data_IF_079250802736
#
_entry.id   IF_079250802736
#
_cell.length_a   1.000
_cell.length_b   1.000
_cell.length_c   1.000
_cell.angle_alpha   90.00
_cell.angle_beta   90.00
_cell.angle_gamma   90.00
#
_symmetry.space_group_name_H-M   'P 1'
#
loop_
_entity.id
_entity.type
_entity.pdbx_description
1 polymer ?
#
# COMPACT_ATOMS: atom_id res chain seq x y z
N UNK A 1 -21.10 -14.01 -64.72
CA UNK A 1 -21.83 -13.92 -63.36
C UNK A 1 -21.70 -15.90 -63.34
N UNK A 2 -21.25 -16.64 -62.38
CA UNK A 2 -20.94 -17.86 -62.17
C UNK A 2 -22.33 -18.53 -62.18
N UNK A 3 -22.26 -19.52 -63.16
CA UNK A 3 -23.66 -20.10 -63.07
C UNK A 3 -23.96 -21.00 -61.68
N UNK A 4 -24.65 -20.48 -60.76
CA UNK A 4 -24.77 -21.58 -59.61
C UNK A 4 -25.63 -22.28 -59.62
N UNK A 5 -25.26 -23.40 -59.35
CA UNK A 5 -26.05 -24.84 -59.69
C UNK A 5 -27.18 -24.71 -58.72
N UNK A 6 -28.47 -25.18 -59.70
CA UNK A 6 -29.83 -25.62 -58.52
C UNK A 6 -29.62 -25.64 -57.07
N UNK A 7 -28.60 -26.32 -57.20
CA UNK A 7 -28.32 -27.33 -55.79
C UNK A 7 -27.61 -26.17 -54.56
N UNK A 8 -26.93 -24.99 -55.23
CA UNK A 8 -25.98 -24.49 -54.08
C UNK A 8 -27.30 -23.30 -53.76
N UNK A 9 -28.25 -22.92 -55.10
CA UNK A 9 -29.50 -21.90 -54.49
C UNK A 9 -30.25 -22.64 -53.63
N UNK A 10 -30.43 -23.63 -53.49
CA UNK A 10 -31.90 -24.64 -52.58
C UNK A 10 -30.93 -24.84 -51.35
N UNK A 11 -29.59 -24.91 -51.49
CA UNK A 11 -29.12 -25.43 -49.80
C UNK A 11 -28.89 -23.44 -49.33
N UNK A 12 -28.81 -22.31 -50.24
CA UNK A 12 -28.82 -21.54 -49.51
C UNK A 12 -30.19 -21.19 -48.73
N UNK A 13 -31.37 -20.74 -49.82
CA UNK A 13 -32.55 -21.05 -49.05
C UNK A 13 -33.21 -21.98 -48.44
N UNK A 14 -32.36 -23.07 -48.14
CA UNK A 14 -32.41 -24.00 -47.01
C UNK A 14 -31.97 -23.30 -45.48
N UNK A 15 -31.13 -22.97 -45.73
CA UNK A 15 -29.92 -21.95 -44.68
C UNK A 15 -30.74 -20.65 -44.32
N UNK A 16 -31.28 -20.05 -44.75
CA UNK A 16 -31.88 -18.13 -45.01
C UNK A 16 -33.39 -19.01 -44.19
N UNK A 17 -33.84 -20.07 -44.29
CA UNK A 17 -35.00 -20.60 -43.82
C UNK A 17 -34.97 -20.90 -42.44
N UNK A 18 -33.48 -21.63 -42.00
CA UNK A 18 -33.34 -21.95 -40.64
C UNK A 18 -32.95 -20.65 -40.08
N UNK A 19 -32.02 -19.99 -40.64
CA UNK A 19 -31.81 -19.00 -40.40
C UNK A 19 -33.11 -18.04 -39.26
N UNK A 20 -33.65 -18.04 -40.31
CA UNK A 20 -35.30 -16.59 -40.06
C UNK A 20 -35.66 -17.46 -39.34
N UNK A 21 -36.74 -18.99 -39.02
CA UNK A 21 -37.33 -19.99 -38.12
C UNK A 21 -36.68 -19.82 -36.95
N UNK A 22 -35.50 -19.70 -36.58
CA UNK A 22 -34.72 -19.83 -35.40
C UNK A 22 -34.77 -18.50 -34.92
N UNK A 23 -34.57 -17.20 -35.64
CA UNK A 23 -34.41 -16.09 -34.88
C UNK A 23 -35.70 -15.62 -34.36
N UNK A 24 -36.89 -16.18 -35.36
CA UNK A 24 -38.63 -15.99 -34.66
C UNK A 24 -38.45 -16.99 -33.36
N UNK A 25 -37.72 -17.68 -33.24
CA UNK A 25 -38.20 -18.82 -32.04
C UNK A 25 -37.73 -18.09 -30.98
N UNK A 26 -36.40 -17.53 -30.82
CA UNK A 26 -36.23 -17.03 -30.08
C UNK A 26 -35.98 -15.24 -29.47
N UNK A 27 -36.97 -14.94 -30.51
CA UNK A 27 -37.63 -13.69 -30.36
C UNK A 27 -36.45 -12.56 -30.60
N UNK A 28 -35.86 -12.91 -31.12
CA UNK A 28 -34.28 -12.01 -31.53
C UNK A 28 -34.87 -11.26 -32.94
N UNK A 29 -35.88 -10.40 -33.47
CA UNK A 29 -35.88 -9.84 -34.66
C UNK A 29 -35.21 -8.41 -34.75
N UNK A 30 -34.95 -8.06 -33.60
CA UNK A 30 -33.95 -6.60 -34.01
C UNK A 30 -32.21 -6.73 -33.69
N UNK A 31 -31.73 -5.75 -35.11
CA UNK A 31 -30.12 -5.93 -35.06
C UNK A 31 -29.77 -5.54 -33.71
N UNK A 32 -29.03 -6.55 -33.12
CA UNK A 32 -28.17 -6.20 -32.09
C UNK A 32 -27.71 -7.34 -31.42
N UNK A 33 -26.74 -7.00 -30.09
CA UNK A 33 -25.48 -8.11 -29.77
C UNK A 33 -26.54 -9.32 -29.19
N UNK A 34 -27.07 -9.87 -29.49
CA UNK A 34 -27.94 -11.06 -28.52
C UNK A 34 -26.98 -11.95 -28.87
N UNK A 35 -26.54 -12.73 -27.64
CA UNK A 35 -25.60 -13.57 -27.30
C UNK A 35 -26.40 -14.87 -28.13
N UNK A 36 -27.26 -15.35 -28.24
CA UNK A 36 -27.84 -16.34 -28.61
C UNK A 36 -28.21 -15.95 -30.36
N UNK A 37 -28.24 -14.70 -31.03
CA UNK A 37 -28.15 -14.70 -32.45
C UNK A 37 -27.08 -14.85 -32.55
N UNK A 38 -25.78 -15.04 -31.44
CA UNK A 38 -24.48 -15.20 -32.08
C UNK A 38 -24.63 -16.79 -32.61
N UNK A 39 -25.15 -17.89 -31.96
CA UNK A 39 -25.26 -18.88 -31.66
C UNK A 39 -26.02 -19.62 -33.24
N UNK A 40 -26.86 -18.72 -33.26
CA UNK A 40 -27.73 -18.97 -34.66
C UNK A 40 -27.06 -18.52 -35.77
N UNK A 41 -26.08 -17.54 -35.95
CA UNK A 41 -25.26 -17.46 -37.14
C UNK A 41 -24.09 -18.33 -37.22
N UNK A 42 -23.29 -18.63 -35.86
CA UNK A 42 -22.46 -19.75 -36.16
C UNK A 42 -22.55 -21.14 -36.60
N UNK A 43 -24.02 -21.91 -36.23
CA UNK A 43 -24.40 -22.76 -36.54
C UNK A 43 -24.46 -22.47 -37.66
N UNK A 44 -25.53 -21.91 -38.69
CA UNK A 44 -25.41 -21.78 -39.93
C UNK A 44 -23.99 -21.20 -40.66
N UNK A 45 -23.31 -21.18 -39.78
CA UNK A 45 -21.63 -21.08 -40.87
C UNK A 45 -20.98 -22.67 -40.90
N UNK A 46 -21.57 -23.09 -39.69
CA UNK A 46 -20.94 -24.34 -39.50
C UNK A 46 -21.63 -25.29 -40.75
N UNK A 47 -22.73 -25.47 -41.16
CA UNK A 47 -23.25 -26.03 -42.39
C UNK A 47 -22.70 -25.64 -43.56
N UNK A 48 -22.37 -24.40 -43.69
CA UNK A 48 -21.67 -23.75 -45.16
C UNK A 48 -20.07 -24.28 -45.06
N UNK A 49 -19.75 -24.43 -44.38
CA UNK A 49 -18.24 -24.77 -44.30
C UNK A 49 -18.62 -26.43 -43.94
N UNK A 50 -19.56 -27.42 -43.57
CA UNK A 50 -19.40 -28.93 -44.13
C UNK A 50 -19.59 -28.81 -45.66
N UNK A 51 -21.21 -27.86 -46.05
CA UNK A 51 -21.28 -27.68 -47.67
C UNK A 51 -19.94 -27.64 -48.80
N UNK A 52 -19.04 -26.42 -48.34
CA UNK A 52 -18.06 -26.33 -48.83
C UNK A 52 -16.89 -26.95 -48.79
N UNK A 53 -16.72 -28.10 -48.48
CA UNK A 53 -15.52 -29.16 -48.42
C UNK A 53 -13.98 -28.22 -49.22
N UNK A 54 -14.12 -27.59 -49.97
CA UNK A 54 -12.82 -27.62 -51.08
C UNK A 54 -12.35 -26.13 -49.91
N UNK A 55 -13.27 -25.58 -49.20
CA UNK A 55 -12.69 -24.53 -48.70
C UNK A 55 -12.80 -24.54 -47.13
N UNK A 56 -12.72 -25.51 -46.57
CA UNK A 56 -12.96 -26.11 -45.37
C UNK A 56 -11.78 -25.04 -44.41
N UNK A 57 -11.30 -25.57 -44.46
CA UNK A 57 -9.57 -25.24 -44.05
C UNK A 57 -9.57 -23.64 -43.70
N UNK A 58 -9.78 -22.85 -44.51
CA UNK A 58 -9.49 -21.58 -44.55
C UNK A 58 -11.10 -20.90 -44.11
N UNK A 59 -11.94 -21.42 -44.15
CA UNK A 59 -13.26 -20.92 -43.61
C UNK A 59 -13.57 -21.27 -41.85
N UNK A 60 -13.05 -22.42 -41.47
CA UNK A 60 -12.70 -22.82 -40.09
C UNK A 60 -11.72 -22.31 -40.01
N UNK A 61 -10.34 -21.28 -40.29
CA UNK A 61 -9.50 -20.67 -39.66
C UNK A 61 -10.36 -19.14 -39.37
N UNK A 62 -10.87 -18.68 -40.07
CA UNK A 62 -11.71 -17.55 -40.29
C UNK A 62 -12.71 -17.49 -39.39
N UNK A 63 -13.33 -18.56 -39.17
CA UNK A 63 -14.34 -18.64 -37.83
C UNK A 63 -13.44 -18.87 -36.58
N UNK A 64 -12.20 -19.88 -36.64
CA UNK A 64 -11.77 -19.37 -35.36
C UNK A 64 -11.19 -18.29 -34.77
N UNK A 65 -10.57 -17.23 -35.85
CA UNK A 65 -9.88 -15.80 -35.63
C UNK A 65 -11.31 -15.15 -35.24
N UNK A 66 -12.55 -15.21 -35.96
CA UNK A 66 -13.79 -13.76 -35.37
C UNK A 66 -13.97 -14.73 -33.71
N UNK A 67 -13.98 -15.88 -33.51
CA UNK A 67 -14.53 -16.91 -32.63
C UNK A 67 -13.47 -16.15 -31.32
N UNK A 68 -12.16 -16.20 -31.37
CA UNK A 68 -11.29 -15.99 -30.78
C UNK A 68 -11.30 -14.25 -29.90
N UNK A 69 -11.53 -13.58 -31.22
CA UNK A 69 -11.90 -12.21 -31.08
C UNK A 69 -12.90 -11.58 -30.06
N UNK A 70 -14.40 -12.17 -30.39
CA UNK A 70 -15.63 -12.39 -29.70
C UNK A 70 -15.51 -12.71 -28.04
N UNK A 71 -14.06 -13.73 -28.18
CA UNK A 71 -14.07 -14.40 -26.74
C UNK A 71 -13.16 -13.46 -25.60
N UNK A 72 -12.31 -12.86 -27.00
CA UNK A 72 -11.44 -11.66 -26.10
C UNK A 72 -12.57 -10.92 -25.18
N UNK A 73 -13.20 -10.22 -26.50
CA UNK A 73 -14.28 -8.85 -25.88
C UNK A 73 -14.67 -9.33 -24.53
N UNK A 74 -15.62 -10.56 -24.63
CA UNK A 74 -16.42 -10.81 -23.83
C UNK A 74 -15.96 -11.13 -22.19
N UNK A 75 -14.23 -12.13 -22.28
CA UNK A 75 -13.67 -11.82 -21.13
C UNK A 75 -13.34 -10.18 -20.88
N UNK A 76 -12.83 -9.79 -21.58
CA UNK A 76 -12.29 -8.13 -21.23
C UNK A 76 -13.67 -7.68 -20.41
N UNK A 77 -15.10 -7.30 -21.10
CA UNK A 77 -16.62 -6.91 -20.26
C UNK A 77 -16.61 -7.61 -18.74
N UNK A 78 -16.45 -8.90 -18.88
CA UNK A 78 -16.28 -9.58 -17.53
C UNK A 78 -15.14 -9.23 -16.61
N UNK A 79 -13.83 -9.02 -16.52
CA UNK A 79 -12.72 -8.16 -16.21
C UNK A 79 -12.96 -6.78 -15.63
N UNK A 80 -13.68 -6.12 -16.49
CA UNK A 80 -14.01 -4.45 -16.00
C UNK A 80 -15.01 -4.59 -15.24
N UNK A 81 -16.16 -5.79 -15.50
CA UNK A 81 -17.51 -5.37 -14.04
C UNK A 81 -16.80 -6.58 -12.89
N UNK A 82 -16.12 -7.40 -12.82
CA UNK A 82 -14.92 -7.62 -11.77
C UNK A 82 -14.12 -6.75 -10.97
N UNK A 83 -13.76 -6.23 -11.76
CA UNK A 83 -12.49 -4.58 -11.29
C UNK A 83 -13.31 -3.82 -10.46
N UNK A 84 -14.81 -3.37 -11.23
CA UNK A 84 -15.31 -2.29 -11.02
C UNK A 84 -16.05 -2.85 -9.47
N UNK A 85 -16.23 -4.07 -9.07
CA UNK A 85 -16.79 -4.94 -8.16
C UNK A 85 -15.55 -4.57 -7.16
N UNK A 86 -14.38 -4.63 -7.25
CA UNK A 86 -13.82 -5.04 -6.20
C UNK A 86 -13.49 -3.46 -5.58
N UNK A 87 -13.40 -2.47 -6.78
CA UNK A 87 -12.91 -1.20 -6.34
C UNK A 87 -14.14 -0.76 -5.75
N UNK A 88 -15.46 -1.03 -5.97
CA UNK A 88 -16.64 -0.66 -5.07
C UNK A 88 -16.30 -1.12 -3.20
N UNK A 89 -15.33 -2.24 -3.31
CA UNK A 89 -15.68 -2.66 -1.97
C UNK A 89 -14.06 -1.96 -1.52
N UNK A 90 -13.12 -2.02 -2.38
CA UNK A 90 -12.64 -1.21 -1.51
C UNK A 90 -12.53 0.38 -1.00
N UNK A 91 -13.27 1.05 -1.69
CA UNK A 91 -14.09 2.30 -1.43
C UNK A 91 -14.97 2.02 -0.17
N UNK A 92 -15.56 0.96 -0.18
CA UNK A 92 -16.27 0.88 1.16
C UNK A 92 -15.59 0.59 2.32
N UNK A 93 -14.33 -0.48 2.13
CA UNK A 93 -12.96 -0.49 3.35
C UNK A 93 -12.44 0.49 3.22
N UNK A 94 -12.34 1.61 2.77
CA UNK A 94 -11.67 2.87 2.96
C UNK A 94 -12.41 3.65 3.62
N UNK A 95 -13.77 3.57 3.62
CA UNK A 95 -15.11 4.19 4.37
C UNK A 95 -15.20 3.56 6.41
N UNK A 96 -15.10 2.21 6.25
CA UNK A 96 -14.84 1.90 6.91
C UNK A 96 -13.50 1.98 8.21
N UNK A 97 -12.29 2.03 7.44
CA UNK A 97 -11.10 2.56 8.18
C UNK A 97 -11.31 3.93 8.96
N UNK A 98 -12.09 5.19 7.86
CA UNK A 98 -12.50 6.27 8.68
C UNK A 98 -13.12 6.45 9.55
N UNK A 99 -14.03 5.49 9.99
CA UNK A 99 -14.84 5.39 11.00
C UNK A 99 -13.81 4.84 11.81
N UNK A 100 -13.10 3.87 11.47
CA UNK A 100 -12.49 3.26 12.87
C UNK A 100 -11.11 4.14 13.21
N UNK A 101 -10.74 4.80 12.19
CA UNK A 101 -9.23 6.17 13.23
C UNK A 101 -10.21 7.16 13.72
N UNK A 102 -11.32 7.73 13.05
CA UNK A 102 -12.06 8.35 14.02
C UNK A 102 -12.29 7.96 15.90
N UNK A 103 -12.55 6.57 15.83
CA UNK A 103 -12.66 5.68 17.27
C UNK A 103 -11.70 5.63 17.43
N UNK A 104 -10.79 5.35 16.85
CA UNK A 104 -9.49 5.36 18.17
C UNK A 104 -8.98 6.82 18.66
N UNK A 105 -9.44 7.87 18.05
CA UNK A 105 -8.82 9.36 18.28
C UNK A 105 -9.77 9.65 19.73
N UNK A 106 -11.12 9.48 19.65
CA UNK A 106 -12.31 9.29 19.90
C UNK A 106 -11.28 8.75 21.53
N UNK A 107 -11.49 7.39 21.65
CA UNK A 107 -10.71 6.51 22.81
C UNK A 107 -9.68 7.51 23.16
N UNK A 108 -8.47 8.07 22.42
CA UNK A 108 -7.21 8.12 23.08
C UNK A 108 -7.51 9.43 23.99
N UNK A 109 -8.41 10.80 23.09
CA UNK A 109 -8.73 11.34 24.03
C UNK A 109 -9.93 11.26 25.40
N UNK A 110 -10.61 10.21 25.18
CA UNK A 110 -11.49 9.80 26.53
C UNK A 110 -9.80 8.71 27.50
N UNK A 111 -9.10 8.28 27.34
CA UNK A 111 -7.98 8.00 28.12
C UNK A 111 -6.89 9.10 28.63
N UNK A 112 -6.85 10.12 27.82
CA UNK A 112 -6.21 11.45 27.94
C UNK A 112 -6.74 11.78 28.91
N UNK A 113 -8.22 11.87 29.14
CA UNK A 113 -9.15 12.66 30.24
C UNK A 113 -9.36 11.98 30.85
N UNK A 114 -9.25 10.49 31.38
CA UNK A 114 -9.45 9.37 32.56
C UNK A 114 -7.70 9.50 33.28
N UNK A 115 -6.41 9.65 32.42
CA UNK A 115 -5.42 9.63 33.12
C UNK A 115 -4.90 11.53 33.96
N UNK A 116 -5.65 11.86 33.80
CA UNK A 116 -5.91 13.44 33.97
C UNK A 116 -6.66 13.63 35.14
N UNK A 117 -7.71 12.71 35.43
CA UNK A 117 -8.28 12.42 36.72
C UNK A 117 -7.82 11.41 37.42
N UNK A 118 -7.34 9.98 37.16
CA UNK A 118 -6.32 9.76 38.05
C UNK A 118 -5.44 10.39 38.64
N UNK A 119 -4.40 11.72 38.13
CA UNK A 119 -3.50 12.36 38.54
C UNK A 119 -4.04 13.28 39.87
N UNK A 120 -5.54 13.65 39.76
CA UNK A 120 -5.79 14.26 40.32
C UNK A 120 -6.51 13.60 41.33
N UNK A 121 -6.90 12.54 41.62
CA UNK A 121 -7.27 11.44 42.57
C UNK A 121 -5.87 11.14 43.52
N UNK A 122 -4.69 10.92 42.70
CA UNK A 122 -3.65 10.45 43.12
C UNK A 122 -3.20 11.43 44.24
N UNK A 123 -2.82 12.83 43.42
CA UNK A 123 -2.69 13.84 44.30
C UNK A 123 -3.36 14.51 46.02
N UNK A 124 -4.57 14.48 45.60
CA UNK A 124 -5.73 14.27 46.14
C UNK A 124 -5.50 13.20 47.89
N UNK A 125 -5.50 11.94 47.35
CA UNK A 125 -4.90 10.93 47.83
C UNK A 125 -3.45 11.20 49.26
N UNK A 126 -2.56 11.84 48.17
CA UNK A 126 -0.92 12.15 48.39
C UNK A 126 -1.43 13.60 50.00
N UNK A 127 -2.48 14.47 49.46
CA UNK A 127 -2.69 15.25 50.40
C UNK A 127 -3.59 14.55 51.69
N UNK A 128 -4.73 13.80 51.30
CA UNK A 128 -5.08 13.44 52.69
C UNK A 128 -4.15 12.40 53.56
N UNK A 129 -3.21 11.72 52.86
CA UNK A 129 -2.32 10.75 53.59
C UNK A 129 -1.17 11.96 54.55
N UNK A 130 -1.08 13.06 53.85
CA UNK A 130 -0.17 13.74 54.67
C UNK A 130 -0.91 14.92 55.91
N UNK A 131 -2.39 14.52 55.72
CA UNK A 131 -2.99 15.38 56.92
C UNK A 131 -3.27 14.01 58.11
N UNK A 132 -3.32 13.03 57.28
CA UNK A 132 -3.19 11.45 58.77
C UNK A 132 -1.97 10.98 58.99
N UNK A 133 -0.67 11.60 58.61
CA UNK A 133 0.67 11.52 59.35
C UNK A 133 0.90 12.44 60.14
N UNK A 134 -0.51 13.56 61.16
CA UNK A 134 -0.24 13.99 62.20
C UNK A 134 -1.80 13.65 63.22
N UNK A 135 -0.84 12.88 63.43
CA UNK A 135 -1.87 11.57 64.39
C UNK A 135 -1.90 10.21 64.27
N UNK A 136 -1.50 9.45 64.71
CA UNK A 136 -1.48 7.79 65.15
C UNK A 136 -0.37 7.98 66.28
N UNK A 137 -1.20 7.90 67.54
CA UNK A 137 -1.27 7.18 68.54
C UNK A 137 -1.98 5.65 68.02
N UNK A 138 -1.12 4.60 68.20
CA UNK A 138 -1.46 3.28 68.52
C UNK A 138 -2.52 2.55 68.86
N UNK A 139 -3.30 1.95 68.06
CA UNK A 139 -4.19 0.89 68.05
C UNK A 139 -4.24 -0.08 66.92
N UNK A 140 -3.64 -1.30 67.19
CA UNK A 140 -4.01 -2.25 68.10
C UNK A 140 -4.91 -3.37 67.50
N UNK A 141 -4.44 -4.28 66.51
CA UNK A 141 -5.67 -5.62 66.39
C UNK A 141 -6.66 -5.78 67.43
N UNK A 142 -7.73 -5.70 67.23
CA UNK A 142 -8.74 -6.51 68.18
C UNK A 142 -9.57 -7.07 67.30
N UNK A 143 -9.72 -8.41 67.35
CA UNK A 143 -10.35 -9.61 67.08
C UNK A 143 -11.91 -8.60 68.03
N UNK A 144 -12.62 -8.67 67.07
CA UNK A 144 -14.15 -8.19 67.69
C UNK A 144 -14.59 -9.26 67.77
N UNK A 145 -14.43 -9.36 69.50
CA UNK A 145 -15.72 -9.88 70.42
C UNK A 145 -17.09 -8.86 69.96
N UNK A 146 -18.25 -9.79 69.61
CA UNK A 146 -19.68 -9.49 69.21
C UNK A 146 -20.44 -9.51 70.77
N UNK A 147 -20.03 -8.10 70.90
CA UNK A 147 -21.06 -7.40 72.06
C UNK A 147 -22.46 -7.19 71.60
N UNK A 148 -23.52 -8.14 72.40
CA UNK A 148 -25.04 -8.13 71.78
C UNK A 148 -25.54 -7.01 72.30
N UNK A 149 -24.84 -5.87 72.19
CA UNK A 149 -25.48 -4.49 72.33
C UNK A 149 -25.05 -3.26 71.88
N UNK A 150 -24.39 -3.11 70.70
CA UNK A 150 -24.15 -2.61 69.52
C UNK A 150 -24.91 -2.56 68.34
N UNK A 151 -25.66 -1.47 68.40
CA UNK A 151 -26.76 -1.10 67.84
C UNK A 151 -26.28 -1.10 66.19
N UNK A 152 -27.17 -2.12 65.21
CA UNK A 152 -27.00 -2.26 63.98
C UNK A 152 -26.68 -0.95 63.32
N UNK A 153 -25.22 -1.27 62.46
CA UNK A 153 -25.00 -0.30 61.45
C UNK A 153 -25.75 0.14 60.68
N UNK A 154 -26.18 1.59 60.92
CA UNK A 154 -27.00 2.15 60.02
C UNK A 154 -28.51 2.38 60.75
N UNK A 155 -29.18 1.85 61.29
CA UNK A 155 -29.83 1.82 62.39
C UNK A 155 -29.88 2.22 63.95
N UNK A 156 -30.89 3.39 64.22
CA UNK A 156 -30.53 4.01 65.32
C UNK A 156 -31.01 3.04 66.65
N UNK A 157 -30.89 3.22 67.75
CA UNK A 157 -31.61 2.05 69.09
C UNK A 157 -32.70 2.10 68.72
N UNK A 158 -33.20 3.03 68.60
CA UNK A 158 -34.77 2.87 68.94
C UNK A 158 -35.65 2.09 67.70
N UNK A 159 -35.04 2.11 66.42
CA UNK A 159 -35.73 1.74 65.47
C UNK A 159 -34.81 0.25 65.54
N UNK A 160 -34.16 0.03 65.93
CA UNK A 160 -33.41 -1.47 66.12
C UNK A 160 -34.23 -2.43 67.33
N UNK A 161 -35.38 -1.70 67.79
CA UNK A 161 -36.06 -2.22 68.84
C UNK A 161 -37.62 -2.34 68.31
N UNK A 162 -38.01 -2.08 67.13
CA UNK A 162 -38.99 -2.44 66.50
C UNK A 162 -39.09 -3.04 65.01
N UNK A 163 -39.76 -3.97 65.37
CA UNK A 163 -39.78 -5.47 64.34
C UNK A 163 -39.99 -5.03 62.92
N UNK A 164 -40.86 -3.77 62.46
CA UNK A 164 -41.46 -3.02 61.26
C UNK A 164 -40.21 -2.59 60.64
N UNK A 165 -39.09 -2.07 61.45
CA UNK A 165 -38.02 -1.10 61.09
C UNK A 165 -36.81 -2.22 60.67
N UNK A 166 -36.74 -3.37 61.53
CA UNK A 166 -35.82 -4.45 61.42
C UNK A 166 -36.12 -4.86 59.91
N UNK A 167 -37.13 -5.47 59.87
CA UNK A 167 -37.63 -6.31 58.35
C UNK A 167 -37.63 -5.56 57.51
N UNK A 168 -38.13 -4.16 57.39
CA UNK A 168 -37.64 -3.17 56.18
C UNK A 168 -35.87 -2.91 56.02
N UNK A 169 -35.28 -2.90 56.96
CA UNK A 169 -34.00 -2.91 57.04
C UNK A 169 -33.19 -4.57 56.33
N UNK A 170 -33.91 -5.45 56.88
CA UNK A 170 -33.63 -6.66 56.50
C UNK A 170 -33.75 -6.78 54.79
N UNK A 171 -34.91 -6.84 54.40
CA UNK A 171 -35.26 -6.39 53.13
C UNK A 171 -34.83 -5.52 51.88
N UNK A 172 -33.75 -4.50 52.69
CA UNK A 172 -33.07 -3.78 51.65
C UNK A 172 -31.81 -4.36 51.88
N UNK A 173 -31.09 -4.89 52.92
CA UNK A 173 -29.72 -5.54 52.83
C UNK A 173 -29.99 -6.79 51.52
N UNK A 174 -31.16 -7.41 51.89
CA UNK A 174 -31.39 -8.57 51.32
C UNK A 174 -31.14 -7.55 49.32
N UNK A 175 -31.68 -6.80 49.05
CA UNK A 175 -32.02 -6.24 47.92
C UNK A 175 -30.69 -5.71 47.38
N UNK A 176 -29.67 -5.27 48.01
CA UNK A 176 -28.34 -4.71 47.88
C UNK A 176 -27.52 -5.78 47.64
N UNK A 177 -27.80 -7.17 48.55
CA UNK A 177 -26.95 -8.35 47.85
C UNK A 177 -27.54 -9.01 46.57
N UNK A 178 -28.39 -8.65 46.64
CA UNK A 178 -29.22 -9.53 45.34
C UNK A 178 -28.55 -8.42 44.02
N UNK A 179 -28.44 -6.95 44.16
CA UNK A 179 -27.91 -6.24 43.09
C UNK A 179 -26.60 -6.28 42.91
N UNK A 180 -25.43 -6.43 44.20
CA UNK A 180 -24.18 -6.82 44.07
C UNK A 180 -24.35 -8.37 43.66
N UNK A 181 -25.13 -9.46 43.81
CA UNK A 181 -24.61 -10.39 43.07
C UNK A 181 -24.66 -10.73 41.65
N UNK A 182 -25.61 -9.92 41.18
CA UNK A 182 -25.96 -9.35 39.36
C UNK A 182 -25.04 -8.97 39.09
N UNK A 183 -24.12 -7.49 40.24
CA UNK A 183 -23.26 -6.86 39.48
C UNK A 183 -21.89 -7.77 39.20
N UNK A 184 -21.44 -8.78 40.21
CA UNK A 184 -20.43 -9.56 40.43
C UNK A 184 -20.34 -10.51 39.63
N UNK A 185 -21.52 -11.37 38.99
CA UNK A 185 -21.71 -12.07 37.62
C UNK A 185 -21.80 -11.00 36.34
N UNK A 186 -22.03 -10.15 35.81
CA UNK A 186 -21.84 -9.15 35.11
C UNK A 186 -20.62 -8.47 34.70
N UNK A 187 -19.65 -8.32 35.71
CA UNK A 187 -18.23 -7.45 35.80
C UNK A 187 -17.52 -8.27 36.22
N UNK A 188 -17.66 -9.23 36.77
CA UNK A 188 -16.47 -10.23 36.77
C UNK A 188 -16.16 -11.71 36.03
N UNK A 189 -15.35 -11.91 35.07
CA UNK A 189 -15.20 -12.84 35.01
C UNK A 189 -13.95 -14.09 35.61
N UNK A 190 -14.26 -15.51 36.13
CA UNK A 190 -13.37 -16.20 37.00
C UNK A 190 -12.17 -16.28 36.42
N UNK A 191 -11.19 -16.58 37.31
CA UNK A 191 -9.95 -16.57 36.76
C UNK A 191 -9.91 -17.73 36.03
N UNK A 192 -9.85 -18.80 36.47
CA UNK A 192 -10.37 -20.04 35.53
C UNK A 192 -10.27 -20.32 34.31
N UNK A 193 -11.51 -18.92 33.96
CA UNK A 193 -12.28 -19.29 32.40
C UNK A 193 -10.64 -18.37 31.59
N UNK A 194 -10.14 -17.30 32.45
CA UNK A 194 -9.49 -16.67 31.79
C UNK A 194 -8.01 -17.36 31.64
N UNK A 195 -7.41 -18.56 32.50
CA UNK A 195 -6.33 -18.94 32.09
C UNK A 195 -6.80 -20.06 30.96
N UNK A 196 -7.91 -20.53 30.79
CA UNK A 196 -8.04 -21.71 30.15
C UNK A 196 -7.95 -20.96 28.71
N UNK A 197 -8.74 -20.07 28.74
CA UNK A 197 -8.94 -19.16 27.51
C UNK A 197 -6.94 -18.77 26.98
N UNK A 198 -6.29 -18.38 27.64
CA UNK A 198 -5.09 -17.62 27.86
C UNK A 198 -3.86 -19.24 27.36
N UNK A 199 -4.21 -20.61 27.76
CA UNK A 199 -3.60 -21.69 27.08
C UNK A 199 -4.66 -22.00 26.41
N UNK A 200 -5.79 -21.97 25.43
CA UNK A 200 -6.13 -21.68 23.87
C UNK A 200 -5.33 -21.38 23.56
N UNK A 201 -5.37 -19.98 23.62
CA UNK A 201 -4.47 -18.41 22.65
C UNK A 201 -3.16 -19.01 22.55
N UNK A 202 -2.25 -19.03 23.25
CA UNK A 202 -0.88 -19.61 23.51
C UNK A 202 -1.25 -21.14 22.16
N UNK A 203 -1.65 -21.82 22.44
CA UNK A 203 -1.78 -22.96 21.75
C UNK A 203 -1.60 -22.71 20.68
N UNK A 204 -2.89 -21.83 19.75
CA UNK A 204 -3.49 -21.39 18.73
C UNK A 204 -2.06 -20.56 17.98
N UNK A 205 -1.39 -19.85 18.93
CA UNK A 205 -0.36 -18.82 18.32
C UNK A 205 0.61 -19.81 18.15
N UNK A 206 1.04 -21.16 18.51
CA UNK A 206 2.34 -21.87 18.75
C UNK A 206 1.58 -22.63 17.04
N UNK A 207 0.25 -22.99 16.65
CA UNK A 207 -0.01 -23.99 15.54
C UNK A 207 0.41 -22.57 14.29
N UNK A 208 -0.19 -21.55 14.70
CA UNK A 208 -0.23 -20.51 13.52
C UNK A 208 1.38 -20.02 13.14
N UNK A 209 2.47 -20.34 13.97
CA UNK A 209 4.36 -20.16 14.09
C UNK A 209 4.74 -21.41 13.31
N UNK A 210 4.02 -22.67 13.44
CA UNK A 210 4.30 -23.66 12.99
C UNK A 210 4.05 -23.67 11.25
N UNK A 211 2.68 -22.99 10.87
CA UNK A 211 2.23 -23.22 9.85
C UNK A 211 2.78 -21.76 8.96
N UNK A 212 3.11 -20.78 9.70
CA UNK A 212 3.93 -19.74 8.59
C UNK A 212 5.31 -20.06 8.62
N UNK A 213 5.80 -21.25 9.17
CA UNK A 213 7.15 -21.28 9.17
C UNK A 213 7.13 -22.59 7.52
N UNK A 214 6.24 -23.46 7.70
CA UNK A 214 6.08 -24.12 6.71
C UNK A 214 5.59 -23.60 5.38
N UNK A 215 4.69 -22.74 5.11
CA UNK A 215 4.70 -21.42 4.58
C UNK A 215 5.80 -20.72 3.81
N UNK A 216 6.45 -20.24 4.75
CA UNK A 216 7.96 -20.11 4.48
C UNK A 216 8.78 -20.73 3.60
N UNK A 217 8.74 -21.98 3.94
CA UNK A 217 9.78 -23.20 3.37
C UNK A 217 8.93 -23.55 1.84
N UNK A 218 7.83 -23.30 1.90
CA UNK A 218 7.16 -23.49 0.60
C UNK A 218 7.33 -22.37 -0.08
N UNK A 219 7.54 -21.23 -0.23
CA UNK A 219 7.36 -20.18 -0.76
C UNK A 219 9.13 -20.36 -1.46
N UNK A 220 9.98 -20.50 -0.55
CA UNK A 220 11.09 -20.46 -1.26
C UNK A 220 11.39 -21.79 -2.04
N UNK A 221 10.74 -22.98 -2.42
CA UNK A 221 10.79 -23.64 -3.05
C UNK A 221 10.01 -23.07 -4.45
N UNK A 222 9.07 -22.60 -4.05
CA UNK A 222 8.27 -22.09 -5.35
C UNK A 222 9.16 -21.27 -6.15
N UNK A 223 10.00 -20.13 -5.44
CA UNK A 223 10.65 -19.17 -6.23
C UNK A 223 11.56 -20.03 -6.68
N UNK A 224 12.41 -20.63 -6.06
CA UNK A 224 13.55 -21.49 -7.10
C UNK A 224 12.81 -22.24 -7.93
N UNK A 225 11.55 -22.79 -8.41
CA UNK A 225 11.20 -23.64 -9.11
C UNK A 225 10.81 -22.76 -10.33
N UNK A 226 10.51 -21.62 -9.87
CA UNK A 226 9.90 -20.38 -10.74
C UNK A 226 11.07 -20.11 -11.58
N UNK A 227 12.53 -19.65 -11.06
CA UNK A 227 13.72 -19.24 -11.12
C UNK A 227 14.04 -19.98 -12.34
N UNK A 228 14.14 -21.47 -12.17
CA UNK A 228 14.32 -22.48 -13.04
C UNK A 228 13.68 -22.49 -14.39
N UNK A 229 12.27 -22.41 -14.37
CA UNK A 229 11.13 -22.51 -15.40
C UNK A 229 11.32 -21.39 -16.59
N UNK A 230 11.93 -20.34 -15.47
CA UNK A 230 11.78 -18.93 -16.28
C UNK A 230 13.64 -19.05 -17.06
N UNK A 231 14.56 -19.18 -16.38
CA UNK A 231 15.71 -19.54 -16.98
C UNK A 231 15.75 -20.70 -18.29
N UNK A 232 15.06 -21.98 -17.95
CA UNK A 232 14.52 -22.71 -18.89
C UNK A 232 13.55 -22.10 -20.05
N UNK A 233 13.08 -21.26 -19.59
CA UNK A 233 11.82 -20.61 -21.02
C UNK A 233 12.88 -20.18 -22.03
N UNK A 234 14.10 -19.10 -21.06
CA UNK A 234 14.46 -17.89 -21.39
C UNK A 234 15.55 -18.48 -22.37
N UNK A 235 16.38 -19.99 -21.90
CA UNK A 235 17.19 -21.06 -22.60
C UNK A 235 16.57 -21.23 -23.96
N UNK A 236 15.66 -21.89 -24.10
CA UNK A 236 14.74 -22.46 -25.25
C UNK A 236 14.37 -20.92 -26.47
N UNK A 237 14.54 -19.68 -25.91
CA UNK A 237 14.17 -19.14 -26.99
C UNK A 237 15.48 -18.33 -27.18
N UNK A 238 16.53 -19.02 -26.76
CA UNK A 238 17.64 -18.28 -27.03
C UNK A 238 18.96 -19.25 -26.89
N UNK A 239 19.62 -19.78 -28.07
CA UNK A 239 19.71 -21.39 -28.49
C UNK A 239 21.05 -21.10 -27.93
N UNK A 240 21.04 -20.59 -26.80
CA UNK A 240 22.88 -20.21 -25.63
C UNK A 240 22.76 -21.11 -24.25
N UNK A 241 23.24 -22.28 -24.08
CA UNK A 241 23.49 -23.45 -22.68
C UNK A 241 24.37 -22.36 -22.15
N UNK A 242 25.09 -21.83 -22.29
CA UNK A 242 25.79 -20.77 -21.20
C UNK A 242 25.08 -20.20 -20.29
N UNK A 243 24.00 -19.82 -20.03
CA UNK A 243 23.08 -19.07 -19.67
C UNK A 243 22.46 -19.90 -18.16
N UNK A 244 22.51 -21.45 -18.53
CA UNK A 244 21.61 -22.46 -17.39
C UNK A 244 22.62 -22.54 -16.29
N UNK A 245 24.17 -23.10 -16.86
CA UNK A 245 25.23 -23.25 -15.81
C UNK A 245 25.06 -21.98 -14.98
N UNK A 246 24.95 -20.66 -15.53
CA UNK A 246 25.83 -19.39 -14.25
C UNK A 246 24.04 -19.63 -13.49
N UNK A 247 23.38 -19.40 -14.12
CA UNK A 247 21.52 -19.30 -13.06
C UNK A 247 21.56 -20.30 -12.20
N UNK A 248 22.22 -21.83 -12.40
CA UNK A 248 22.62 -22.82 -11.07
C UNK A 248 23.12 -22.62 -10.41
N UNK A 249 24.37 -21.98 -10.82
CA UNK A 249 25.34 -21.25 -9.73
C UNK A 249 25.09 -20.29 -9.02
N UNK A 250 23.89 -19.57 -9.00
CA UNK A 250 23.53 -18.56 -8.26
C UNK A 250 22.44 -19.05 -7.54
N UNK A 251 21.41 -19.73 -7.85
CA UNK A 251 20.34 -20.60 -6.85
C UNK A 251 21.28 -21.39 -5.74
N UNK A 252 22.56 -21.90 -6.09
CA UNK A 252 23.42 -23.06 -4.55
C UNK A 252 24.05 -21.94 -4.02
N UNK A 253 24.45 -20.43 -4.06
CA UNK A 253 25.35 -19.86 -3.84
C UNK A 253 24.17 -18.74 -2.95
N UNK A 254 22.69 -18.53 -2.76
CA UNK A 254 22.16 -17.72 -2.10
C UNK A 254 21.62 -18.50 -0.98
N UNK A 255 22.58 -18.31 0.00
CA UNK A 255 22.15 -18.93 1.64
C UNK A 255 20.86 -17.63 2.31
N UNK A 256 20.69 -18.69 3.02
CA UNK A 256 19.15 -18.00 3.89
C UNK A 256 18.89 -16.28 4.68
N UNK A 257 19.84 -15.76 3.76
CA UNK A 257 19.85 -14.01 4.71
C UNK A 257 19.18 -13.52 3.39
N UNK A 258 18.11 -12.43 3.60
CA UNK A 258 17.62 -11.23 3.38
C UNK A 258 16.20 -11.49 2.16
N UNK A 259 15.59 -11.87 2.60
CA UNK A 259 14.31 -11.64 2.11
C UNK A 259 12.91 -11.64 2.83
N UNK A 260 13.08 -10.16 4.08
CA UNK A 260 11.92 -10.17 4.91
C UNK A 260 11.11 -9.37 3.65
N UNK A 261 10.81 -9.25 2.85
CA UNK A 261 9.59 -9.01 2.11
C UNK A 261 8.10 -9.45 1.97
N UNK A 262 7.07 -8.59 2.97
CA UNK A 262 6.09 -9.54 2.47
C UNK A 262 5.40 -9.54 1.46
N UNK A 263 5.02 -10.78 0.84
CA UNK A 263 4.59 -10.67 -0.79
C UNK A 263 3.33 -11.03 -0.73
N UNK A 264 2.29 -10.12 -0.53
CA UNK A 264 1.47 -9.52 -0.79
C UNK A 264 1.60 -8.27 -1.45
N UNK A 265 2.94 -7.26 -1.30
CA UNK A 265 3.53 -5.95 -2.25
C UNK A 265 4.01 -6.50 -3.33
N UNK A 266 4.16 -7.77 -3.52
CA UNK A 266 5.59 -7.67 -4.22
C UNK A 266 4.84 -8.10 -6.12
N UNK A 267 3.35 -8.88 -5.89
CA UNK A 267 2.22 -9.29 -6.70
C UNK A 267 1.84 -7.59 -7.53
N UNK A 268 1.30 -6.64 -6.79
CA UNK A 268 0.86 -5.76 -7.03
C UNK A 268 1.73 -4.49 -7.57
N UNK A 269 2.96 -4.63 -6.56
CA UNK A 269 4.40 -4.33 -7.58
C UNK A 269 5.06 -4.33 -8.91
N UNK A 270 4.57 -5.77 -9.34
CA UNK A 270 4.88 -6.27 -10.61
C UNK A 270 3.83 -5.88 -11.65
N UNK A 271 2.80 -5.39 -11.23
CA UNK A 271 1.55 -4.92 -12.04
C UNK A 271 1.93 -3.06 -12.16
N UNK A 272 2.34 -2.49 -11.19
CA UNK A 272 2.42 -1.28 -11.28
C UNK A 272 3.88 -1.44 -12.06
N UNK A 273 4.77 -1.97 -12.11
CA UNK A 273 6.30 -1.50 -12.88
C UNK A 273 5.33 -2.20 -14.54
N UNK A 274 4.76 -2.97 -14.62
CA UNK A 274 4.16 -3.80 -15.93
C UNK A 274 3.04 -2.03 -16.63
N UNK A 275 2.61 -1.81 -15.93
CA UNK A 275 1.57 -0.46 -15.88
C UNK A 275 2.45 0.58 -16.60
N UNK A 276 3.60 1.06 -15.71
CA UNK A 276 4.83 2.07 -15.55
C UNK A 276 5.48 1.45 -16.94
N UNK A 277 5.75 1.00 -17.14
CA UNK A 277 6.82 1.00 -18.28
C UNK A 277 6.32 0.61 -19.86
N UNK A 278 4.74 0.42 -19.90
CA UNK A 278 3.84 0.58 -20.84
C UNK A 278 3.34 2.27 -20.86
N UNK A 279 2.94 2.99 -19.72
CA UNK A 279 2.83 3.92 -19.79
C UNK A 279 4.40 5.26 -20.22
N UNK A 280 5.51 4.81 -19.73
CA UNK A 280 6.89 5.36 -19.84
C UNK A 280 7.01 5.07 -21.96
N UNK A 281 6.77 3.94 -21.93
CA UNK A 281 7.09 3.68 -23.69
C UNK A 281 6.06 4.72 -24.19
N UNK A 282 4.83 4.09 -23.97
CA UNK A 282 3.26 5.33 -24.81
C UNK A 282 4.10 6.97 -25.02
N UNK A 283 4.98 7.34 -23.60
CA UNK A 283 4.90 8.98 -24.19
C UNK A 283 4.08 9.42 -23.05
N UNK A 284 3.15 8.67 -22.39
CA UNK A 284 2.15 9.39 -21.52
C UNK A 284 2.68 9.76 -19.70
N UNK A 285 3.62 10.75 -20.11
CA UNK A 285 5.03 11.13 -19.01
C UNK A 285 3.56 11.44 -17.63
N UNK A 286 2.32 11.93 -17.75
CA UNK A 286 2.00 12.84 -16.56
C UNK A 286 1.32 11.83 -15.68
N UNK A 287 1.09 10.69 -16.45
CA UNK A 287 0.23 9.33 -15.79
C UNK A 287 1.02 8.41 -15.15
N UNK A 288 2.67 8.28 -16.28
CA UNK A 288 3.60 7.39 -15.67
C UNK A 288 4.30 8.07 -14.22
N UNK A 289 4.39 9.80 -14.15
CA UNK A 289 4.77 10.32 -13.05
C UNK A 289 3.25 9.69 -11.96
N UNK A 290 2.30 9.66 -11.99
CA UNK A 290 1.39 9.54 -11.18
C UNK A 290 1.28 7.99 -10.66
N UNK A 291 1.36 7.18 -11.78
CA UNK A 291 1.67 5.73 -11.66
C UNK A 291 2.74 5.45 -9.67
N UNK A 292 3.85 6.49 -10.41
CA UNK A 292 5.02 5.82 -9.71
C UNK A 292 4.76 6.49 -8.29
N UNK A 293 4.25 7.70 -8.14
CA UNK A 293 3.69 8.71 -6.59
C UNK A 293 2.46 7.73 -5.97
N UNK A 294 1.80 6.88 -6.50
CA UNK A 294 0.34 6.32 -5.98
C UNK A 294 1.18 4.77 -5.58
N UNK A 295 2.28 4.20 -6.22
CA UNK A 295 3.14 3.15 -6.29
C UNK A 295 3.44 2.86 -4.18
N UNK A 296 2.98 1.40 -3.97
CA UNK A 296 2.88 1.28 -2.26
C UNK A 296 4.51 1.20 -2.27
N UNK A 297 5.20 2.10 -1.43
CA UNK A 297 6.42 1.84 -0.90
C UNK A 297 7.35 2.50 -1.62
N UNK A 298 7.27 3.32 -2.42
CA UNK A 298 8.00 4.14 -2.98
C UNK A 298 8.50 3.31 -4.45
N UNK A 299 8.36 1.73 -4.66
CA UNK A 299 8.96 0.88 -5.50
C UNK A 299 9.27 1.29 -6.96
N UNK A 300 8.50 2.29 -7.53
CA UNK A 300 9.17 3.10 -9.04
C UNK A 300 9.99 4.13 -8.69
N UNK A 301 10.59 4.14 -7.17
CA UNK A 301 10.49 5.58 -6.87
C UNK A 301 12.74 4.83 -6.28
N UNK A 302 13.19 3.34 -6.65
CA UNK A 302 13.98 2.85 -6.02
C UNK A 302 15.01 2.97 -7.12
N UNK A 303 16.54 2.74 -6.67
CA UNK A 303 17.46 2.50 -7.98
C UNK A 303 17.53 1.90 -8.82
N UNK A 304 16.69 0.70 -8.50
CA UNK A 304 16.31 -0.71 -9.22
C UNK A 304 15.47 -0.05 -10.37
N UNK A 305 14.55 0.72 -10.25
CA UNK A 305 13.17 0.91 -11.47
C UNK A 305 14.32 2.04 -12.40
N UNK A 306 15.06 3.19 -11.51
CA UNK A 306 15.52 4.15 -12.54
C UNK A 306 16.69 3.47 -13.35
N UNK A 307 17.63 2.32 -13.05
CA UNK A 307 18.32 1.86 -13.48
C UNK A 307 17.38 1.21 -14.92
N UNK A 308 16.42 1.07 -14.85
CA UNK A 308 15.86 0.29 -16.15
C UNK A 308 15.45 1.37 -16.57
N UNK A 309 14.55 2.23 -16.62
CA UNK A 309 14.10 3.41 -16.94
C UNK A 309 15.48 4.07 -17.58
N UNK A 310 16.79 4.26 -16.91
CA UNK A 310 17.75 4.89 -18.22
C UNK A 310 17.94 3.77 -19.14
N UNK A 311 17.68 2.49 -18.93
CA UNK A 311 18.18 1.58 -20.18
C UNK A 311 17.51 1.68 -21.03
N UNK A 312 16.07 1.76 -21.00
CA UNK A 312 14.82 2.59 -21.78
C UNK A 312 14.86 3.98 -22.59
N UNK A 313 15.66 4.97 -21.75
CA UNK A 313 15.77 6.33 -22.43
C UNK A 313 16.99 6.28 -23.57
N UNK A 314 18.30 5.34 -23.10
CA UNK A 314 19.51 5.29 -24.21
C UNK A 314 18.85 4.75 -25.31
N UNK A 315 17.92 3.96 -25.76
CA UNK A 315 17.85 2.94 -26.71
C UNK A 315 17.25 4.31 -27.93
N UNK A 316 16.60 5.48 -27.30
CA UNK A 316 15.91 6.49 -28.42
C UNK A 316 17.03 7.90 -28.36
N UNK A 317 18.01 7.46 -27.98
CA UNK A 317 19.45 9.09 -28.02
C UNK A 317 19.22 9.99 -27.96
N UNK A 318 18.32 10.49 -27.00
CA UNK A 318 18.00 12.02 -26.40
C UNK A 318 17.33 12.02 -24.91
N UNK A 319 17.63 12.24 -24.06
CA UNK A 319 17.73 11.99 -22.60
C UNK A 319 15.72 13.02 -22.36
N UNK A 320 15.94 13.92 -23.53
CA UNK A 320 14.23 14.52 -23.26
C UNK A 320 12.98 14.18 -22.61
N UNK A 321 13.19 13.06 -22.89
CA UNK A 321 11.75 12.24 -22.61
C UNK A 321 12.03 11.71 -20.88
N UNK A 322 13.28 11.32 -20.43
CA UNK A 322 13.49 11.14 -19.06
C UNK A 322 13.28 12.69 -18.28
N UNK A 323 14.19 13.79 -18.82
CA UNK A 323 13.90 15.11 -18.45
C UNK A 323 12.14 15.55 -18.28
N UNK A 324 11.75 14.91 -18.91
CA UNK A 324 10.17 15.42 -18.82
C UNK A 324 9.52 14.52 -17.59
N UNK A 325 9.99 13.25 -18.12
CA UNK A 325 8.97 12.22 -16.72
C UNK A 325 9.89 13.60 -15.45
N UNK A 326 10.81 13.67 -15.38
CA UNK A 326 11.07 13.86 -13.36
C UNK A 326 10.85 15.34 -13.55
N UNK A 327 10.90 15.93 -14.31
CA UNK A 327 9.55 17.20 -14.03
C UNK A 327 8.45 17.07 -13.61
N UNK A 328 7.67 16.11 -14.59
CA UNK A 328 6.35 16.08 -13.98
C UNK A 328 6.26 15.29 -12.66
N UNK A 329 6.98 14.18 -12.44
CA UNK A 329 7.45 13.25 -10.34
C UNK A 329 7.51 14.19 -9.90
N UNK A 330 8.68 15.42 -9.93
CA UNK A 330 8.62 16.27 -8.87
C UNK A 330 7.39 17.11 -8.99
N UNK A 331 7.38 17.41 -9.88
CA UNK A 331 5.65 18.33 -10.29
C UNK A 331 4.34 17.50 -9.43
N UNK A 332 4.58 16.56 -9.77
CA UNK A 332 3.10 15.47 -8.92
C UNK A 332 3.54 15.38 -7.33
N UNK A 333 4.91 15.33 -6.90
CA UNK A 333 5.31 14.86 -5.85
C UNK A 333 5.04 15.89 -4.76
N UNK A 334 5.65 16.80 -5.22
CA UNK A 334 5.20 18.59 -4.01
C UNK A 334 3.87 18.81 -4.10
N UNK A 335 3.03 18.64 -5.40
CA UNK A 335 1.32 18.85 -5.12
C UNK A 335 0.57 17.61 -4.50
N UNK A 336 1.40 16.77 -4.00
CA UNK A 336 1.26 15.52 -3.12
C UNK A 336 1.66 15.79 -1.77
N UNK A 337 2.45 17.08 -1.56
CA UNK A 337 2.58 17.32 -0.05
C UNK A 337 4.50 16.59 -0.04
N UNK A 338 5.07 15.65 -0.80
CA UNK A 338 5.95 14.79 -0.82
C UNK A 338 7.17 15.06 -1.08
N UNK A 339 8.61 15.12 -0.83
CA UNK A 339 9.62 15.71 -1.52
C UNK A 339 10.21 13.93 -2.32
N UNK A 340 10.30 14.23 -3.21
CA UNK A 340 11.22 13.28 -4.18
C UNK A 340 12.61 12.28 -3.14
N UNK A 341 12.45 10.48 -3.34
CA UNK A 341 13.57 10.37 -2.75
C UNK A 341 14.84 10.73 -2.94
N UNK A 342 16.23 10.75 -1.88
CA UNK A 342 17.11 11.26 -2.55
C UNK A 342 17.90 10.27 -3.53
N UNK A 343 17.77 9.12 -4.17
CA UNK A 343 18.45 9.10 -5.30
C UNK A 343 17.27 9.02 -6.86
N UNK A 344 16.45 9.51 -6.23
CA UNK A 344 15.39 10.30 -7.80
C UNK A 344 16.06 11.18 -7.93
N UNK A 345 16.54 12.35 -6.48
CA UNK A 345 16.81 13.41 -6.79
C UNK A 345 17.80 13.80 -7.73
N UNK A 346 19.06 12.87 -7.24
CA UNK A 346 20.28 13.24 -7.76
C UNK A 346 20.26 12.93 -9.06
N UNK A 347 19.18 11.69 -9.64
CA UNK A 347 19.48 11.28 -10.82
C UNK A 347 18.65 12.35 -11.70
N UNK A 348 17.31 13.10 -11.31
CA UNK A 348 17.32 13.89 -11.89
C UNK A 348 17.60 15.23 -12.45
N UNK A 349 18.62 15.66 -11.23
CA UNK A 349 19.80 16.55 -11.47
C UNK A 349 20.77 16.15 -12.49
N UNK A 350 21.12 14.45 -12.29
CA UNK A 350 22.30 14.58 -13.16
C UNK A 350 21.65 14.57 -14.61
N UNK A 351 20.71 14.14 -14.93
CA UNK A 351 19.81 14.54 -16.51
C UNK A 351 19.52 15.96 -16.31
N UNK A 352 19.02 16.73 -15.80
CA UNK A 352 19.10 18.27 -16.26
C UNK A 352 20.09 18.84 -16.70
N UNK A 353 21.22 18.39 -16.00
CA UNK A 353 22.89 18.84 -15.97
C UNK A 353 23.40 18.34 -17.42
N UNK A 354 23.02 17.02 -17.82
CA UNK A 354 23.63 16.66 -19.05
C UNK A 354 22.86 16.88 -20.33
N UNK A 355 21.34 17.26 -19.65
CA UNK A 355 20.60 18.24 -21.44
C UNK A 355 20.64 19.64 -21.02
N UNK A 356 22.11 20.49 -20.37
CA UNK A 356 21.93 22.00 -20.29
C UNK A 356 20.95 22.59 -19.72
N UNK A 357 20.09 22.13 -19.23
CA UNK A 357 18.92 22.73 -18.60
C UNK A 357 19.29 23.13 -17.09
N UNK A 358 19.94 24.27 -16.97
CA UNK A 358 20.18 24.37 -15.58
C UNK A 358 19.25 25.40 -14.75
N UNK A 359 18.40 26.00 -15.79
CA UNK A 359 16.85 27.15 -15.41
C UNK A 359 15.78 26.09 -14.40
N UNK A 360 15.77 24.64 -14.84
CA UNK A 360 15.19 23.59 -14.40
C UNK A 360 15.57 23.35 -13.40
N UNK A 361 17.01 22.99 -13.08
CA UNK A 361 17.43 22.71 -11.48
C UNK A 361 17.06 23.96 -10.50
N UNK A 362 17.62 25.39 -11.19
CA UNK A 362 17.24 26.34 -10.55
C UNK A 362 15.87 26.81 -9.68
N UNK A 363 14.76 26.39 -11.16
CA UNK A 363 13.49 26.23 -10.52
C UNK A 363 13.46 25.12 -9.21
N UNK A 364 13.61 24.41 -9.83
CA UNK A 364 13.46 23.29 -8.39
C UNK A 364 13.98 23.30 -6.87
N UNK A 365 15.70 23.69 -7.07
CA UNK A 365 16.14 24.44 -5.93
C UNK A 365 15.34 25.35 -5.09
N UNK A 366 14.79 26.67 -5.78
CA UNK A 366 14.40 27.62 -5.48
C UNK A 366 13.23 27.35 -4.89
N UNK A 367 12.42 26.54 -5.04
CA UNK A 367 11.15 26.17 -4.72
C UNK A 367 10.78 25.08 -3.42
N UNK A 368 12.28 24.93 -3.25
CA UNK A 368 12.46 23.57 -2.29
C UNK A 368 11.88 22.20 -2.59
N UNK A 369 11.87 22.24 -3.97
CA UNK A 369 10.85 20.77 -4.46
C UNK A 369 11.52 19.51 -4.60
N UNK A 370 12.62 19.18 -3.85
CA UNK A 370 13.90 18.49 -3.80
C UNK A 370 14.41 18.00 -2.27
N UNK A 371 14.63 16.90 -2.47
CA UNK A 371 15.40 16.40 -1.37
C UNK A 371 16.95 16.78 -1.18
N UNK A 372 17.24 17.90 -0.50
CA UNK A 372 18.69 18.62 -0.76
C UNK A 372 19.47 17.24 0.36
N UNK A 373 21.05 17.62 -0.43
CA UNK A 373 22.26 16.08 0.53
C UNK A 373 23.06 16.94 -0.01
N UNK A 374 24.26 16.76 0.72
CA UNK A 374 25.49 16.93 0.32
C UNK A 374 26.28 16.74 -0.96
N UNK A 375 25.38 15.52 -0.80
CA UNK A 375 25.64 14.85 -3.20
C UNK A 375 25.19 15.37 -3.71
N UNK A 376 24.53 16.21 -3.54
CA UNK A 376 23.26 17.10 -4.42
C UNK A 376 24.04 18.38 -4.59
N UNK A 377 24.50 19.13 -3.53
CA UNK A 377 25.54 20.28 -4.06
C UNK A 377 26.91 20.17 -4.66
N UNK A 378 27.11 18.69 -4.47
CA UNK A 378 28.46 18.42 -4.93
C UNK A 378 28.33 18.30 -6.11
N UNK A 379 27.33 17.71 -6.97
CA UNK A 379 27.11 17.74 -8.24
C UNK A 379 26.62 19.09 -9.24
N UNK A 380 26.03 19.57 -8.47
CA UNK A 380 25.69 21.32 -9.03
C UNK A 380 27.28 21.92 -9.05
N UNK A 381 27.54 21.80 -8.21
CA UNK A 381 29.24 22.37 -7.82
C UNK A 381 30.13 21.99 -9.11
N UNK A 382 30.22 20.84 -9.53
CA UNK A 382 30.96 20.03 -10.31
C UNK A 382 30.43 20.53 -11.67
N UNK A 383 29.33 20.13 -11.77
CA UNK A 383 29.05 21.03 -13.46
C UNK A 383 29.19 22.44 -13.47
N UNK A 384 29.44 23.10 -12.33
CA UNK A 384 29.75 24.47 -12.67
C UNK A 384 31.50 24.60 -12.64
N UNK A 385 32.51 23.95 -11.90
CA UNK A 385 33.37 23.58 -13.02
C UNK A 385 33.60 23.12 -14.67
N UNK A 386 32.48 22.26 -15.36
CA UNK A 386 32.99 21.79 -16.54
C UNK A 386 32.07 23.02 -17.55
N UNK A 387 31.04 23.89 -16.98
CA UNK A 387 30.73 24.91 -17.51
C UNK A 387 30.82 26.50 -16.79
N UNK A 388 32.34 26.50 -17.22
CA UNK A 388 32.62 28.03 -16.46
C UNK A 388 31.35 29.21 -17.01
N UNK A 389 31.08 29.35 -18.01
CA UNK A 389 29.65 30.21 -18.33
C UNK A 389 28.67 30.82 -17.04
N UNK A 390 28.38 29.48 -16.52
CA UNK A 390 27.29 29.29 -15.31
C UNK A 390 27.76 29.08 -14.36
N UNK A 391 29.25 29.55 -13.91
CA UNK A 391 29.60 29.10 -12.02
C UNK A 391 29.35 29.88 -11.34
N UNK A 392 28.77 30.93 -11.57
CA UNK A 392 28.33 31.83 -10.52
C UNK A 392 27.05 31.85 -9.87
N UNK A 393 25.98 31.10 -10.90
CA UNK A 393 24.87 30.67 -10.74
C UNK A 393 24.91 29.19 -10.10
N UNK A 394 25.96 27.73 -10.59
CA UNK A 394 25.93 26.83 -10.03
C UNK A 394 26.49 27.09 -8.69
N UNK A 395 27.37 27.72 -7.75
CA UNK A 395 27.82 28.03 -6.62
C UNK A 395 26.78 28.71 -5.85
N UNK A 396 25.78 29.72 -6.23
CA UNK A 396 24.81 29.93 -5.41
C UNK A 396 23.66 28.75 -5.66
N UNK A 397 23.48 27.98 -6.58
CA UNK A 397 22.36 27.19 -6.53
C UNK A 397 23.00 25.69 -5.63
N UNK A 398 24.30 25.86 -5.32
CA UNK A 398 25.20 24.66 -4.46
C UNK A 398 25.00 24.76 -3.25
N UNK A 399 25.16 26.94 -2.62
CA UNK A 399 25.21 27.19 -1.32
C UNK A 399 23.70 26.81 -1.07
N UNK A 400 22.41 27.15 -1.89
CA UNK A 400 21.38 26.99 -1.31
C UNK A 400 21.39 25.32 -1.13
N UNK A 401 21.71 24.52 -2.24
CA UNK A 401 21.74 22.80 -1.42
C UNK A 401 22.31 22.43 -0.25
N UNK A 402 23.95 23.00 -0.21
CA UNK A 402 24.75 22.31 1.10
C UNK A 402 24.09 23.26 2.10
N UNK A 403 23.00 24.43 2.24
CA UNK A 403 22.70 25.00 3.51
C UNK A 403 21.51 24.40 4.10
N UNK A 404 20.65 23.88 3.13
CA UNK A 404 19.55 22.72 3.66
C UNK A 404 19.78 21.51 4.23
N UNK A 405 21.35 21.13 3.80
CA UNK A 405 21.77 19.90 3.88
C UNK A 405 22.46 19.60 5.00
N UNK A 406 22.88 20.77 6.12
CA UNK A 406 23.60 21.07 6.98
C UNK A 406 25.13 20.95 6.58
N UNK A 407 25.53 21.28 5.50
CA UNK A 407 27.04 21.24 4.63
C UNK A 407 27.78 22.64 5.11
N UNK A 408 27.41 22.88 6.34
CA UNK A 408 28.21 24.02 6.73
C UNK A 408 29.66 24.56 6.14
N UNK A 409 30.36 23.87 5.98
CA UNK A 409 32.04 23.73 5.65
C UNK A 409 31.93 24.31 4.04
N UNK A 410 30.96 23.60 3.07
CA UNK A 410 30.98 23.94 1.84
C UNK A 410 29.75 25.20 1.89
N UNK A 411 29.60 25.38 2.41
CA UNK A 411 28.65 26.67 2.27
C UNK A 411 29.79 27.70 2.27
N UNK A 412 30.35 27.84 3.61
CA UNK A 412 31.11 28.89 2.99
C UNK A 412 32.36 29.03 2.00
N UNK A 413 32.50 27.42 1.74
CA UNK A 413 33.43 27.64 1.04
C UNK A 413 32.94 28.46 -0.86
N UNK A 414 31.73 27.50 -0.80
CA UNK A 414 30.72 28.47 -2.29
C UNK A 414 30.80 29.78 -2.21
N UNK A 415 30.25 30.22 -0.41
CA UNK A 415 30.74 32.04 -0.46
C UNK A 415 32.09 32.84 -0.98
N UNK A 416 33.05 32.25 -0.25
CA UNK A 416 34.22 32.13 -0.47
C UNK A 416 34.75 31.99 -2.02
N UNK A 417 34.30 31.34 -3.03
CA UNK A 417 34.15 30.91 -4.04
C UNK A 417 33.67 32.03 -5.21
N UNK A 418 32.41 32.41 -4.41
CA UNK A 418 31.94 33.67 -5.19
C UNK A 418 32.43 35.56 -4.72
N UNK A 419 33.85 35.31 -4.12
CA UNK A 419 34.36 36.40 -3.49
C UNK A 419 33.31 37.25 -2.52
N UNK A 420 32.56 36.69 -1.85
CA UNK A 420 31.53 37.30 -0.72
C UNK A 420 32.56 36.82 0.77
N UNK A 421 33.54 37.11 0.83
CA UNK A 421 34.06 36.84 2.21
C UNK A 421 34.00 37.29 3.38
N UNK A 422 33.29 38.31 3.18
CA UNK A 422 32.83 39.17 4.64
C UNK A 422 31.11 38.25 5.05
N UNK A 423 30.84 38.00 3.95
CA UNK A 423 29.22 37.04 4.38
C UNK A 423 29.93 35.29 4.45
N UNK A 424 30.73 35.10 4.40
CA UNK A 424 31.94 33.74 4.75
C UNK A 424 32.08 34.00 6.30
N UNK A 425 32.62 34.37 6.72
CA UNK A 425 32.67 35.24 8.18
C UNK A 425 31.28 35.39 8.88
N UNK A 426 30.82 36.05 8.46
CA UNK A 426 29.49 36.27 9.07
C UNK A 426 28.86 34.69 9.63
N UNK A 427 28.78 34.05 8.34
CA UNK A 427 27.83 33.07 8.16
C UNK A 427 28.81 31.98 9.32
N UNK A 428 30.54 31.84 9.28
CA UNK A 428 31.21 30.89 10.06
C UNK A 428 30.88 31.37 11.20
N UNK A 429 30.47 32.51 12.04
CA UNK A 429 30.16 32.87 13.43
C UNK A 429 28.88 32.64 13.63
N UNK A 430 27.79 32.55 12.87
CA UNK A 430 26.49 32.62 13.11
C UNK A 430 26.18 31.13 13.46
N UNK A 431 26.83 30.24 12.65
CA UNK A 431 27.10 28.69 12.83
C UNK A 431 27.44 28.17 13.97
N UNK A 432 26.51 27.49 15.28
CA UNK A 432 27.61 26.94 16.24
C UNK A 432 27.70 25.82 16.27
N UNK A 433 27.63 25.11 15.03
CA UNK A 433 28.30 23.83 14.60
C UNK A 433 29.66 23.73 13.60
N UNK A 434 30.53 24.67 13.28
CA UNK A 434 31.33 24.51 12.50
C UNK A 434 32.37 23.69 12.76
N UNK A 435 33.10 22.67 13.97
CA UNK A 435 33.47 22.10 13.99
C UNK A 435 33.80 20.79 13.31
#
# INVERSE_FOLDING_TARGET
PPFLLEKDRRFLESIRGNILTETEKVGCAEPGPSEERYIIYSNAFDKIIEYVSAYKNILTSIKQEYEAFITRIKNGQRNVFFLRGRLKALESESTALLYYRKRAMELEDKIKAIEKNSAKIENEILKIQNIGKVSSETFGTQEKTVHPAKPIPGLSVEESLSLDSLSKHLAQLDRRLLELKKDGDGKYVPRQKKTKLEQELLHLLAIRDTAEAKRDKLKLRYTRISLVANAISACAKSDKTITLQNVLSQITKNDERALDVPSKMAEDSLEYFESFSELFSSGQYDAAATCAINSPGEILCNEEALKNLKSLSCLEGRNLPLLKYFDTLINASTAAGRLPNLPVTLEAIKCALSEKQLNLVNHWVTQQRLTFSEAVGDLIYDYGKEEPNNMLECLALAQAAYGHSGAYKKVALCLCKQGRIAGAVDYIQQVEHFS
#
